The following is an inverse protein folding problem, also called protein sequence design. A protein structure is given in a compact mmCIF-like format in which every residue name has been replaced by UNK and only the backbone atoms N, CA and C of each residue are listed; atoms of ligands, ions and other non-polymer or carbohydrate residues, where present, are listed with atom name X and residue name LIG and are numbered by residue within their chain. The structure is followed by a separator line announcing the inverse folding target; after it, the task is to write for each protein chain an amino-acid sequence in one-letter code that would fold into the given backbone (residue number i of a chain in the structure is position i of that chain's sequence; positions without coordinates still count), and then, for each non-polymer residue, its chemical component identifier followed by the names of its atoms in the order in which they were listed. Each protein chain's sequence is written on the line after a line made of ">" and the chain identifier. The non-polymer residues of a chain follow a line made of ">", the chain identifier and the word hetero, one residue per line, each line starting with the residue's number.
data_IF_640723126558
#
_entry.id   IF_640723126558
#
_cell.length_a   1.000
_cell.length_b   1.000
_cell.length_c   1.000
_cell.angle_alpha   90.00
_cell.angle_beta   90.00
_cell.angle_gamma   90.00
#
_symmetry.space_group_name_H-M   'P 1'
#
loop_
_entity.id
_entity.type
_entity.pdbx_description
1 polymer ?
#
# COMPACT_ATOMS: atom_id res chain seq x y z
N UNK A 1 2.78 5.99 13.13
CA UNK A 1 3.42 7.39 14.42
C UNK A 1 4.10 8.11 13.51
N UNK A 2 5.03 8.08 12.34
CA UNK A 2 5.99 9.18 11.70
C UNK A 2 4.94 9.79 10.88
N UNK A 3 3.97 9.57 10.20
CA UNK A 3 2.78 9.67 8.89
C UNK A 3 1.79 10.63 9.68
N UNK A 4 1.80 10.41 11.15
CA UNK A 4 0.71 11.07 12.08
C UNK A 4 1.32 12.64 12.35
N UNK A 5 2.63 12.61 12.89
CA UNK A 5 3.84 13.10 12.94
C UNK A 5 4.27 14.56 11.80
N UNK A 6 4.27 14.05 10.79
CA UNK A 6 4.69 15.14 9.69
C UNK A 6 3.34 15.39 8.57
N UNK A 7 2.09 15.17 8.89
CA UNK A 7 0.76 15.08 8.31
C UNK A 7 0.94 16.34 7.60
N UNK A 8 0.62 17.39 8.10
CA UNK A 8 0.73 18.75 7.62
C UNK A 8 1.70 19.02 6.69
N UNK A 9 3.29 18.55 6.78
CA UNK A 9 4.49 19.40 6.02
C UNK A 9 4.11 18.49 4.45
N UNK A 10 3.72 17.57 5.12
CA UNK A 10 3.50 15.90 3.49
C UNK A 10 1.80 16.62 2.86
N UNK A 11 1.16 16.62 3.43
CA UNK A 11 0.23 17.87 2.42
C UNK A 11 0.06 19.24 1.97
N UNK A 12 1.47 20.07 2.52
CA UNK A 12 1.81 20.90 1.64
C UNK A 12 2.52 20.76 0.55
N UNK A 13 2.97 19.36 0.56
CA UNK A 13 4.25 18.96 -1.06
C UNK A 13 3.31 18.44 -2.17
N UNK A 14 2.08 18.44 -1.49
CA UNK A 14 1.34 17.29 -3.04
C UNK A 14 0.51 18.54 -4.11
N UNK A 15 1.99 19.37 -4.32
CA UNK A 15 1.93 19.43 -5.93
C UNK A 15 1.32 18.74 -6.79
N UNK A 16 0.34 18.83 -8.41
CA UNK A 16 0.33 18.01 -9.20
C UNK A 16 1.67 17.82 -9.46
N UNK A 17 2.48 18.57 -9.94
CA UNK A 17 4.21 18.09 -10.52
C UNK A 17 4.89 16.98 -9.69
N UNK A 18 4.76 17.21 -8.21
CA UNK A 18 5.35 16.70 -7.28
C UNK A 18 4.94 15.07 -7.05
N UNK A 19 3.57 14.83 -7.31
CA UNK A 19 2.74 13.49 -7.11
C UNK A 19 3.19 12.92 -8.65
N UNK A 20 3.33 14.11 -9.91
CA UNK A 20 3.91 13.27 -10.96
C UNK A 20 4.92 12.67 -11.18
N UNK A 21 5.88 13.24 -10.21
CA UNK A 21 7.23 12.87 -10.55
C UNK A 21 7.60 11.76 -9.22
N UNK A 22 6.71 11.65 -8.58
CA UNK A 22 6.82 10.53 -7.50
C UNK A 22 6.36 8.98 -7.90
N UNK A 23 5.38 9.20 -9.36
CA UNK A 23 4.57 8.02 -10.03
C UNK A 23 5.68 7.68 -11.21
N UNK A 24 6.56 8.61 -11.40
CA UNK A 24 7.63 8.26 -12.23
C UNK A 24 8.80 7.43 -11.61
N UNK A 25 9.18 7.87 -10.12
CA UNK A 25 10.19 7.38 -9.21
C UNK A 25 9.96 5.69 -8.95
N UNK A 26 8.27 5.77 -8.23
CA UNK A 26 7.51 4.34 -8.32
C UNK A 26 7.75 3.93 -9.54
N UNK A 27 7.60 3.97 -10.88
CA UNK A 27 7.65 3.29 -12.42
C UNK A 27 8.89 3.03 -12.58
N UNK A 28 10.05 4.21 -12.41
CA UNK A 28 11.47 3.19 -12.45
C UNK A 28 11.69 2.45 -11.43
N UNK A 29 11.49 2.68 -10.03
CA UNK A 29 11.64 1.42 -9.44
C UNK A 29 11.15 0.00 -9.59
N UNK A 30 9.69 0.01 -9.82
CA UNK A 30 8.96 -0.97 -10.54
C UNK A 30 10.08 -1.58 -11.67
N UNK A 31 10.19 -0.98 -12.84
CA UNK A 31 10.91 -1.28 -14.02
C UNK A 31 12.44 -2.23 -13.71
N UNK A 32 13.35 -1.43 -12.51
CA UNK A 32 14.58 -1.91 -12.60
C UNK A 32 14.44 -3.06 -11.89
N UNK A 33 13.14 -4.05 -10.84
CA UNK A 33 13.34 -5.07 -10.30
C UNK A 33 12.01 -5.91 -11.40
N UNK A 34 11.56 -5.08 -12.10
CA UNK A 34 10.62 -6.06 -12.96
C UNK A 34 11.64 -7.67 -13.68
N UNK A 35 12.97 -7.54 -13.66
CA UNK A 35 13.14 -9.17 -14.20
C UNK A 35 13.91 -9.67 -12.76
N UNK A 36 13.63 -9.19 -11.51
CA UNK A 36 14.26 -9.61 -10.18
C UNK A 36 13.21 -10.82 -9.93
N UNK A 37 13.35 -11.87 -10.24
CA UNK A 37 12.86 -13.12 -9.32
C UNK A 37 13.30 -14.05 -8.31
N UNK A 38 13.25 -13.75 -7.15
CA UNK A 38 14.16 -14.30 -6.45
C UNK A 38 13.62 -15.66 -6.15
N UNK A 39 14.46 -16.23 -5.24
CA UNK A 39 13.76 -17.62 -5.01
C UNK A 39 13.37 -17.81 -3.32
N UNK A 40 13.50 -16.75 -2.74
CA UNK A 40 13.16 -16.41 -1.31
C UNK A 40 11.85 -16.53 -0.87
N UNK A 41 11.19 -17.18 -0.19
CA UNK A 41 9.44 -17.41 0.22
C UNK A 41 9.15 -16.32 1.72
N UNK A 42 8.13 -16.07 1.96
CA UNK A 42 7.46 -15.66 2.84
C UNK A 42 7.68 -15.49 4.34
N UNK A 43 8.20 -17.32 4.78
CA UNK A 43 8.30 -17.77 5.92
C UNK A 43 9.93 -17.33 6.36
N UNK A 44 10.88 -17.09 5.21
CA UNK A 44 12.30 -17.03 5.30
C UNK A 44 12.32 -15.55 5.20
N UNK A 45 11.67 -14.73 5.63
CA UNK A 45 11.99 -13.41 5.60
C UNK A 45 12.53 -13.19 6.94
N UNK A 46 13.36 -12.63 7.35
CA UNK A 46 14.37 -11.73 8.19
C UNK A 46 14.46 -10.80 8.79
N UNK A 47 14.86 -11.05 10.05
CA UNK A 47 14.68 -8.95 10.78
C UNK A 47 14.99 -7.78 9.76
N UNK A 48 16.29 -8.37 8.87
CA UNK A 48 16.99 -7.16 8.22
C UNK A 48 16.27 -6.77 7.09
N UNK A 49 15.37 -7.85 6.25
CA UNK A 49 15.08 -7.76 5.26
C UNK A 49 13.56 -6.62 5.49
N UNK A 50 12.67 -7.19 6.94
CA UNK A 50 11.91 -6.47 7.25
C UNK A 50 11.99 -4.95 7.62
N UNK A 51 13.06 -4.97 8.02
CA UNK A 51 13.43 -3.88 8.21
C UNK A 51 13.74 -2.54 6.92
N UNK A 52 14.33 -3.61 5.57
CA UNK A 52 14.50 -2.80 4.83
C UNK A 52 12.85 -2.75 3.92
N UNK A 53 12.34 -3.07 4.47
CA UNK A 53 11.12 -3.50 3.38
C UNK A 53 10.10 -2.12 4.11
N UNK A 54 10.20 -2.14 5.32
CA UNK A 54 9.69 -1.30 6.11
C UNK A 54 10.06 0.24 5.62
N UNK A 55 11.40 0.56 5.60
CA UNK A 55 12.48 1.36 5.10
C UNK A 55 11.07 2.24 3.75
N UNK A 56 11.20 0.97 2.84
CA UNK A 56 10.69 1.19 1.46
C UNK A 56 9.26 1.59 1.39
N UNK A 57 8.44 1.52 2.63
CA UNK A 57 6.90 1.59 2.81
C UNK A 57 6.96 2.71 3.78
N UNK A 58 8.24 3.39 4.67
CA UNK A 58 7.83 4.73 4.85
C UNK A 58 8.29 5.57 4.11
N UNK A 59 8.78 5.30 3.06
CA UNK A 59 9.46 6.79 1.65
C UNK A 59 7.82 6.30 1.00
N UNK A 60 6.89 5.38 0.64
CA UNK A 60 5.42 5.93 0.08
C UNK A 60 4.82 6.42 1.55
N UNK A 61 4.83 7.19 2.14
CA UNK A 61 4.21 7.92 3.34
C UNK A 61 4.26 9.50 2.21
N UNK A 62 4.84 9.67 1.29
CA UNK A 62 5.24 10.63 -0.24
C UNK A 62 4.00 10.63 -0.78
N UNK A 63 3.44 11.59 -0.95
CA UNK A 63 2.19 11.86 -1.59
C UNK A 63 2.44 11.21 -3.24
N UNK A 64 1.48 10.38 -3.71
CA UNK A 64 2.47 10.40 -5.09
C UNK A 64 3.34 8.57 -5.14
N UNK A 65 3.85 8.20 -4.59
CA UNK A 65 4.65 7.36 -4.08
C UNK A 65 3.46 5.75 -3.96
N UNK A 66 3.80 4.91 -5.08
CA UNK A 66 2.49 3.92 -4.41
C UNK A 66 3.46 3.09 -3.64
N UNK A 67 2.37 3.17 -2.49
CA UNK A 67 3.04 2.06 -1.30
C UNK A 67 2.77 1.05 -1.46
N UNK A 68 2.12 -0.15 -2.10
CA UNK A 68 2.20 -1.47 -2.68
C UNK A 68 3.67 -1.31 -3.43
N UNK A 69 3.37 -0.64 -4.35
CA UNK A 69 4.38 -0.36 -5.31
C UNK A 69 5.90 -0.51 -4.73
N UNK A 70 6.27 0.48 -3.82
CA UNK A 70 7.30 0.33 -2.83
C UNK A 70 7.39 -0.69 -2.07
N UNK A 71 6.37 -0.99 -1.36
CA UNK A 71 6.58 -2.64 -0.69
C UNK A 71 7.12 -3.84 -1.38
N UNK A 72 6.67 -3.50 -2.95
CA UNK A 72 7.05 -4.79 -3.43
C UNK A 72 8.45 -4.75 -4.58
N UNK A 73 8.93 -3.46 -4.43
CA UNK A 73 10.35 -3.10 -4.94
C UNK A 73 11.09 -3.69 -3.78
N UNK A 74 10.97 -3.33 -2.43
CA UNK A 74 11.63 -4.22 -1.41
C UNK A 74 11.34 -5.10 -0.91
N UNK A 75 10.44 -5.86 -1.12
CA UNK A 75 10.59 -7.60 -1.52
C UNK A 75 10.71 -8.22 -2.13
N UNK A 76 11.18 -7.81 -3.54
CA UNK A 76 12.10 -8.42 -4.53
C UNK A 76 13.26 -7.95 -4.55
N UNK A 77 13.92 -6.93 -4.19
CA UNK A 77 15.44 -6.36 -3.21
C UNK A 77 15.94 -7.60 -2.50
N UNK A 78 14.99 -7.43 -1.74
CA UNK A 78 15.41 -8.42 -0.43
C UNK A 78 15.52 -10.13 -1.29
N UNK A 79 15.24 -10.41 -2.36
CA UNK A 79 15.62 -12.11 -3.29
C UNK A 79 13.89 -12.82 -2.88
N UNK A 80 12.66 -12.05 -2.52
CA UNK A 80 11.78 -12.65 -2.42
C UNK A 80 11.51 -13.30 -4.00
N UNK A 81 10.67 -14.47 -4.08
CA UNK A 81 9.66 -14.90 -5.48
C UNK A 81 8.47 -13.79 -5.69
N UNK A 82 8.18 -13.35 -6.71
CA UNK A 82 7.10 -12.48 -6.98
C UNK A 82 5.72 -12.72 -6.04
N UNK A 83 4.98 -14.21 -6.23
CA UNK A 83 3.99 -14.92 -5.29
C UNK A 83 4.06 -14.33 -4.07
N UNK A 84 5.19 -14.53 -3.33
CA UNK A 84 5.47 -14.50 -2.11
C UNK A 84 5.57 -12.66 -1.64
N UNK A 85 6.49 -11.80 -2.25
CA UNK A 85 6.23 -10.73 -2.51
C UNK A 85 4.83 -9.86 -2.56
N UNK A 86 3.86 -10.40 -3.27
CA UNK A 86 2.64 -9.77 -4.11
C UNK A 86 2.02 -10.23 -1.95
N UNK A 87 2.13 -11.42 -1.90
CA UNK A 87 1.47 -11.82 -1.17
C UNK A 87 1.72 -10.97 0.28
N UNK A 88 2.85 -10.57 0.61
CA UNK A 88 3.70 -9.64 2.01
C UNK A 88 3.40 -8.91 2.07
N UNK A 89 3.33 -8.10 0.67
CA UNK A 89 2.65 -6.62 -0.20
C UNK A 89 1.17 -6.16 0.97
N UNK A 90 0.37 -6.87 0.51
CA UNK A 90 -1.20 -7.29 0.83
C UNK A 90 -1.18 -7.62 2.42
N UNK A 91 -0.42 -8.18 3.06
CA UNK A 91 -0.58 -8.64 4.32
C UNK A 91 -0.15 -7.34 5.40
N UNK A 92 0.90 -6.65 4.71
CA UNK A 92 1.66 -5.65 5.43
C UNK A 92 0.99 -4.41 5.59
N UNK A 93 -0.25 -4.49 4.38
CA UNK A 93 -1.05 -3.04 4.34
C UNK A 93 -2.52 -3.59 5.01
N UNK A 94 -2.96 -4.38 5.69
CA UNK A 94 -3.78 -4.62 6.38
C UNK A 94 -3.75 -3.92 7.88
N UNK A 95 -2.89 -4.08 8.13
CA UNK A 95 -2.68 -3.18 9.79
C UNK A 95 -2.89 -2.05 9.25
N UNK A 96 -2.28 -1.56 8.35
CA UNK A 96 -2.38 0.41 8.12
C UNK A 96 -4.24 0.62 7.83
N UNK A 97 -4.68 -0.48 6.74
CA UNK A 97 -5.65 -0.32 6.55
C UNK A 97 -6.77 -0.10 7.65
N UNK A 98 -6.51 -0.58 8.90
CA UNK A 98 -7.21 -0.95 10.20
C UNK A 98 -7.31 0.35 10.97
N UNK A 99 -5.78 0.66 10.95
CA UNK A 99 -5.52 1.98 11.66
C UNK A 99 -6.57 3.07 11.13
N UNK A 100 -5.85 3.02 9.56
CA UNK A 100 -6.42 4.24 8.90
C UNK A 100 -8.48 4.14 9.07
N UNK A 101 -8.99 3.02 8.94
CA UNK A 101 -10.02 2.85 9.01
C UNK A 101 -10.75 3.45 10.44
N UNK A 102 -10.00 3.17 11.63
CA UNK A 102 -10.11 3.74 12.99
C UNK A 102 -10.18 4.76 13.30
N UNK A 103 -9.43 5.44 12.90
CA UNK A 103 -8.94 7.17 12.77
C UNK A 103 -10.17 7.88 12.17
N UNK A 104 -10.36 7.28 10.66
CA UNK A 104 -11.73 8.11 9.86
C UNK A 104 -12.75 7.75 10.66
N UNK A 105 -13.15 6.54 11.45
CA UNK A 105 -14.66 6.67 11.91
C UNK A 105 -14.56 7.33 13.18
N UNK A 106 -13.74 7.76 14.23
CA UNK A 106 -13.59 8.79 15.02
C UNK A 106 -13.51 9.81 14.52
N UNK A 107 -13.15 10.42 13.35
CA UNK A 107 -13.57 11.62 12.66
C UNK A 107 -14.67 11.76 12.45
N UNK A 108 -15.19 10.56 11.97
CA UNK A 108 -16.71 10.65 10.99
C UNK A 108 -17.66 10.75 12.34
N UNK A 109 -17.79 9.80 13.37
CA UNK A 109 -18.21 10.18 14.95
C UNK A 109 -18.47 11.30 15.92
N UNK A 110 -17.17 12.06 15.46
CA UNK A 110 -17.24 13.84 15.61
C UNK A 110 -18.20 14.95 15.16
N UNK A 111 -18.01 14.66 13.43
CA UNK A 111 -18.00 15.22 12.94
C UNK A 111 -20.07 15.14 12.41
N UNK A 112 -20.53 14.16 12.83
CA UNK A 112 -22.40 13.57 13.34
C UNK A 112 -21.91 13.49 11.62
N UNK A 113 -22.40 11.97 11.44
CA UNK A 113 -23.00 11.54 9.57
C UNK A 113 -24.70 12.09 9.85
N UNK A 114 -24.66 12.58 8.52
CA UNK A 114 -26.41 12.57 8.18
C UNK A 114 -26.77 11.02 8.10
N UNK A 115 -27.89 10.34 8.41
CA UNK A 115 -28.79 9.26 8.61
C UNK A 115 -28.63 8.37 7.63
N UNK A 116 -28.85 9.53 6.49
CA UNK A 116 -29.38 8.98 4.63
C UNK A 116 -27.96 9.34 3.99
N UNK A 117 -26.41 9.13 4.04
CA UNK A 117 -25.44 8.72 4.14
C UNK A 117 -24.69 7.74 4.34
N UNK A 118 -25.20 6.90 5.57
CA UNK A 118 -24.74 5.62 5.98
C UNK A 118 -24.75 4.47 5.07
N UNK A 119 -26.47 4.79 4.34
CA UNK A 119 -26.50 3.90 3.10
C UNK A 119 -25.65 3.46 2.51
N UNK A 120 -25.27 4.79 2.09
CA UNK A 120 -23.87 4.75 0.67
C UNK A 120 -22.70 4.46 1.21
N UNK A 121 -22.42 4.62 2.22
CA UNK A 121 -20.98 4.40 2.53
C UNK A 121 -20.86 2.78 2.53
N UNK A 122 -22.16 2.33 3.47
CA UNK A 122 -22.27 0.76 3.40
C UNK A 122 -22.41 0.01 2.17
N UNK A 123 -23.22 0.38 0.96
CA UNK A 123 -23.34 0.17 -0.55
C UNK A 123 -21.72 -0.10 -1.11
N UNK A 124 -20.88 1.38 -0.75
CA UNK A 124 -19.72 1.38 -1.27
C UNK A 124 -18.43 0.44 -0.37
N UNK A 125 -18.50 0.29 0.77
CA UNK A 125 -17.87 -0.64 1.31
C UNK A 125 -18.26 -2.18 0.83
N UNK A 126 -19.29 -2.70 0.58
CA UNK A 126 -19.81 -4.02 -0.22
C UNK A 126 -19.16 -4.00 -1.83
N UNK A 127 -19.23 -2.92 -2.58
CA UNK A 127 -18.56 -2.80 -3.16
C UNK A 127 -17.17 -2.92 -3.54
N UNK A 128 -16.60 -2.25 -3.19
CA UNK A 128 -15.45 -1.83 -2.91
C UNK A 128 -14.84 -3.38 -2.79
N UNK A 129 -14.95 -4.09 -1.41
CA UNK A 129 -14.75 -5.66 -1.02
C UNK A 129 -15.14 -6.42 -2.04
N UNK A 130 -16.04 -6.50 -3.11
CA UNK A 130 -16.59 -7.07 -4.40
C UNK A 130 -15.48 -7.32 -5.77
N UNK A 131 -14.91 -6.22 -5.65
CA UNK A 131 -14.13 -5.51 -6.47
C UNK A 131 -12.69 -5.80 -6.39
N UNK A 132 -12.12 -5.69 -4.83
CA UNK A 132 -11.02 -5.60 -4.54
C UNK A 132 -10.75 -7.72 -4.74
N UNK A 133 -11.44 -8.51 -4.25
CA UNK A 133 -11.50 -9.78 -4.19
C UNK A 133 -11.62 -10.33 -5.80
N UNK A 134 -12.08 -9.28 -6.55
CA UNK A 134 -11.96 -9.82 -8.18
C UNK A 134 -10.73 -9.61 -8.48
N UNK A 135 -9.99 -8.65 -8.33
CA UNK A 135 -9.16 -8.04 -8.63
C UNK A 135 -7.51 -8.18 -7.91
N UNK A 136 -7.73 -8.81 -7.09
CA UNK A 136 -6.62 -9.68 -6.12
C UNK A 136 -6.54 -10.74 -6.65
N UNK A 137 -8.00 -11.70 -6.81
CA UNK A 137 -7.24 -13.34 -7.34
C UNK A 137 -6.83 -13.16 -8.89
N UNK A 138 -7.43 -12.11 -9.89
CA UNK A 138 -7.45 -11.79 -10.95
C UNK A 138 -5.04 -11.46 -11.21
N UNK A 139 -4.91 -10.42 -10.55
CA UNK A 139 -3.66 -10.12 -10.52
C UNK A 139 -2.65 -11.38 -9.93
N UNK A 140 -3.20 -12.14 -8.94
CA UNK A 140 -2.67 -13.31 -7.88
C UNK A 140 -2.44 -14.18 -9.40
N UNK A 141 -3.41 -14.55 -10.23
CA UNK A 141 -2.86 -15.38 -11.70
C UNK A 141 -2.17 -14.81 -12.37
N UNK A 142 -2.10 -13.45 -12.89
CA UNK A 142 -0.89 -13.00 -13.66
C UNK A 142 0.78 -13.42 -12.82
N UNK A 143 0.96 -12.98 -11.26
CA UNK A 143 2.05 -13.09 -11.23
C UNK A 143 2.46 -14.05 -11.18
N UNK A 144 1.47 -14.86 -11.27
CA UNK A 144 2.07 -16.87 -11.26
C UNK A 144 2.31 -17.42 -13.01
N UNK A 145 1.58 -16.54 -13.83
CA UNK A 145 2.57 -16.94 -14.91
C UNK A 145 3.56 -15.85 -15.43
#
# INVERSE_FOLDING_TARGET
>A
IIGLLFKDKIETIASVKEVGLALLITALALFVVKSSNGKKKDNEITYKDALIIGLFQMCALLPGLSRSGMVLVGCLLCGLNRESSLKYTFMLYFPVSVASFGLSSIDIVKSGIASNLLLGYFLGMVAAGIVTYFTYKWLSEIVKN
#
